data_IF_716862402361
#
_entry.id   IF_716862402361
#
_cell.length_a   1.000
_cell.length_b   1.000
_cell.length_c   1.000
_cell.angle_alpha   90.00
_cell.angle_beta   90.00
_cell.angle_gamma   90.00
#
_symmetry.space_group_name_H-M   'P 1'
#
loop_
_entity.id
_entity.type
_entity.pdbx_description
1 polymer ?
#
# COMPACT_ATOMS: atom_id res chain seq x y z
N UNK A 1 -25.22 -9.89 -34.04
CA UNK A 1 -25.56 -10.63 -32.58
C UNK A 1 -24.86 -9.91 -31.71
N UNK A 2 -25.33 -8.95 -30.98
CA UNK A 2 -25.49 -8.74 -29.07
C UNK A 2 -25.27 -9.91 -28.43
N UNK A 3 -24.18 -10.16 -28.34
CA UNK A 3 -23.90 -11.21 -27.13
C UNK A 3 -24.63 -10.78 -25.98
N UNK A 4 -26.01 -11.22 -25.29
CA UNK A 4 -26.43 -10.95 -24.12
C UNK A 4 -25.67 -11.47 -23.47
N UNK A 5 -24.49 -10.21 -22.83
CA UNK A 5 -23.62 -10.77 -21.69
C UNK A 5 -24.47 -10.28 -20.48
N UNK A 6 -25.36 -11.96 -19.85
CA UNK A 6 -25.27 -11.97 -18.47
C UNK A 6 -24.80 -11.37 -17.43
N UNK A 7 -24.90 -10.43 -16.94
CA UNK A 7 -24.21 -9.93 -16.42
C UNK A 7 -24.42 -10.38 -14.55
N UNK A 8 -23.92 -10.92 -14.49
CA UNK A 8 -24.34 -12.08 -13.06
C UNK A 8 -23.26 -11.71 -11.94
N UNK A 9 -23.92 -10.89 -10.74
CA UNK A 9 -23.21 -10.42 -9.77
C UNK A 9 -22.54 -11.63 -8.91
N UNK A 10 -21.71 -11.97 -8.67
CA UNK A 10 -21.14 -12.90 -7.81
C UNK A 10 -20.80 -12.22 -6.63
N UNK A 11 -22.10 -12.69 -5.67
CA UNK A 11 -21.77 -11.56 -4.17
C UNK A 11 -20.58 -12.68 -3.64
N UNK A 12 -20.04 -13.98 -3.80
CA UNK A 12 -19.08 -14.47 -3.24
C UNK A 12 -17.46 -14.12 -3.65
N UNK A 13 -17.35 -13.50 -5.21
CA UNK A 13 -16.72 -13.38 -5.69
C UNK A 13 -16.39 -11.56 -5.16
N UNK A 14 -17.42 -10.56 -4.64
CA UNK A 14 -17.24 -9.75 -4.41
C UNK A 14 -17.29 -9.16 -2.91
N UNK A 15 -17.30 -10.27 -2.09
CA UNK A 15 -17.48 -10.52 -0.54
C UNK A 15 -15.88 -10.81 -0.26
N UNK A 16 -15.26 -11.88 -1.14
CA UNK A 16 -13.33 -11.93 -1.20
C UNK A 16 -12.76 -10.50 -1.78
N UNK A 17 -13.70 -10.20 -2.71
CA UNK A 17 -12.90 -9.18 -3.17
C UNK A 17 -12.36 -7.49 -2.41
N UNK A 18 -14.10 -7.27 -1.59
CA UNK A 18 -13.87 -6.80 -0.92
C UNK A 18 -13.03 -6.92 0.63
N UNK A 19 -13.19 -8.23 1.24
CA UNK A 19 -12.21 -8.44 2.01
C UNK A 19 -10.47 -8.13 1.79
N UNK A 20 -10.24 -8.78 0.41
CA UNK A 20 -8.84 -8.43 0.49
C UNK A 20 -8.42 -7.23 -0.26
N UNK A 21 -8.99 -6.44 -0.33
CA UNK A 21 -9.33 -4.67 -0.60
C UNK A 21 -8.89 -4.21 0.48
N UNK A 22 -9.90 -4.81 1.40
CA UNK A 22 -9.82 -3.73 2.95
C UNK A 22 -8.47 -4.63 3.70
N UNK A 23 -8.19 -5.83 4.06
CA UNK A 23 -6.98 -6.44 4.43
C UNK A 23 -5.57 -5.22 3.94
N UNK A 24 -5.61 -5.62 2.62
CA UNK A 24 -4.37 -4.75 1.96
C UNK A 24 -4.26 -3.10 2.22
N UNK A 25 -5.37 -2.19 2.08
CA UNK A 25 -5.54 -0.94 2.20
C UNK A 25 -5.39 -1.21 3.90
N UNK A 26 -5.76 -1.91 4.77
CA UNK A 26 -5.45 -1.74 6.38
C UNK A 26 -3.54 -1.88 6.72
N UNK A 27 -3.35 -2.77 6.33
CA UNK A 27 -1.50 -2.96 6.24
C UNK A 27 -0.90 -1.92 5.71
N UNK A 28 -1.10 -1.14 4.42
CA UNK A 28 -0.64 0.09 4.24
C UNK A 28 -0.61 1.57 5.32
N UNK A 29 -1.83 1.24 6.27
CA UNK A 29 -2.45 2.09 6.89
C UNK A 29 -1.14 1.97 8.25
N UNK A 30 -0.82 0.82 8.53
CA UNK A 30 0.03 0.07 9.45
C UNK A 30 1.19 0.93 9.01
N UNK A 31 1.66 0.13 7.82
CA UNK A 31 3.06 1.22 7.21
C UNK A 31 3.21 2.18 6.70
N UNK A 32 1.91 3.03 6.79
CA UNK A 32 2.30 4.72 6.87
C UNK A 32 2.20 5.25 8.08
N UNK A 33 1.69 4.31 9.48
CA UNK A 33 1.53 4.86 10.62
C UNK A 33 3.28 5.05 11.15
N UNK A 34 3.91 3.43 10.49
CA UNK A 34 5.35 2.79 10.77
C UNK A 34 6.26 4.77 10.20
N UNK A 35 5.85 4.37 9.07
CA UNK A 35 6.87 5.68 8.23
C UNK A 35 6.54 7.20 9.10
N UNK A 36 5.34 7.09 9.53
CA UNK A 36 4.99 8.38 10.22
C UNK A 36 5.97 8.72 11.93
N UNK A 37 5.96 7.47 12.38
CA UNK A 37 6.46 7.30 13.95
C UNK A 37 8.01 7.61 13.34
N UNK A 38 8.78 7.34 12.66
CA UNK A 38 9.89 7.57 11.96
C UNK A 38 10.46 8.97 11.65
N UNK A 39 9.60 9.09 10.75
CA UNK A 39 9.61 10.51 10.67
C UNK A 39 9.65 11.62 11.79
N UNK A 40 8.45 11.57 12.83
CA UNK A 40 8.26 12.45 14.06
C UNK A 40 9.61 12.15 14.78
N UNK A 41 10.25 11.13 15.01
CA UNK A 41 11.18 10.42 15.93
C UNK A 41 12.61 11.24 15.42
N UNK A 42 12.29 11.64 14.45
CA UNK A 42 13.83 12.16 13.99
C UNK A 42 13.75 13.29 13.92
N UNK A 43 12.58 14.41 14.32
CA UNK A 43 12.76 15.71 14.48
C UNK A 43 12.81 16.17 16.18
N UNK A 44 12.32 15.26 16.82
CA UNK A 44 12.12 15.47 18.25
C UNK A 44 11.78 14.00 18.98
N UNK A 45 12.84 14.31 20.20
CA UNK A 45 12.64 13.28 21.27
C UNK A 45 11.21 13.13 22.12
N UNK A 46 10.70 14.65 22.27
CA UNK A 46 9.17 15.10 22.90
C UNK A 46 8.36 14.19 22.56
N UNK A 47 7.78 13.59 23.34
CA UNK A 47 6.22 12.85 23.13
C UNK A 47 5.17 13.49 23.24
N UNK A 48 5.00 14.71 23.07
CA UNK A 48 3.89 15.39 23.15
C UNK A 48 4.31 16.76 22.08
N UNK A 49 4.94 17.04 21.64
CA UNK A 49 5.30 17.80 21.00
C UNK A 49 5.65 16.59 19.45
N UNK A 50 5.89 15.66 19.39
CA UNK A 50 5.72 14.30 18.38
C UNK A 50 4.42 14.14 17.57
N UNK A 51 3.68 14.09 19.26
CA UNK A 51 2.01 13.68 18.73
C UNK A 51 1.19 14.88 18.03
N UNK A 52 1.59 16.57 18.38
CA UNK A 52 1.22 17.50 17.98
C UNK A 52 1.47 17.48 16.32
N UNK A 53 3.10 17.49 15.99
CA UNK A 53 3.40 17.34 14.64
C UNK A 53 2.64 15.86 13.77
N UNK A 54 2.34 14.94 14.62
CA UNK A 54 1.85 13.71 13.99
C UNK A 54 0.38 14.37 13.39
N UNK A 55 0.00 14.89 14.19
CA UNK A 55 -1.84 15.06 13.46
C UNK A 55 -1.90 16.45 13.09
N UNK A 56 -0.77 17.49 13.74
CA UNK A 56 -0.80 19.02 13.19
C UNK A 56 -0.61 18.95 11.35
N UNK A 57 0.58 17.83 10.74
CA UNK A 57 1.74 17.72 9.80
C UNK A 57 0.81 16.26 9.22
N UNK A 58 1.62 15.05 9.84
CA UNK A 58 1.61 14.38 9.06
C UNK A 58 0.17 13.19 8.46
N UNK A 59 -1.08 13.60 9.60
CA UNK A 59 -2.32 13.17 9.71
C UNK A 59 -2.47 13.36 8.29
N UNK A 60 -2.45 14.54 7.64
CA UNK A 60 -3.03 15.45 6.67
C UNK A 60 -2.09 15.19 5.63
N UNK A 61 -0.79 14.48 5.53
CA UNK A 61 -0.25 14.32 4.24
C UNK A 61 -0.62 12.90 3.59
N UNK A 62 -0.42 12.70 2.38
CA UNK A 62 -0.70 11.68 1.34
C UNK A 62 0.38 10.44 1.65
N UNK A 63 -0.18 9.24 1.58
CA UNK A 63 1.19 8.43 1.46
C UNK A 63 2.28 8.82 0.89
N UNK A 64 2.47 9.15 -0.20
CA UNK A 64 3.44 9.69 -1.42
C UNK A 64 4.23 10.50 -0.75
N UNK A 65 3.48 11.32 0.24
CA UNK A 65 4.33 12.45 0.57
C UNK A 65 4.76 11.90 1.98
N UNK A 66 4.45 11.03 2.78
CA UNK A 66 5.14 10.55 3.97
C UNK A 66 6.18 9.70 3.30
N UNK A 67 5.76 9.18 2.58
CA UNK A 67 7.04 8.24 1.34
C UNK A 67 8.28 8.85 1.13
N UNK A 68 7.85 10.53 0.11
CA UNK A 68 9.04 11.38 -0.08
C UNK A 68 9.60 11.67 0.98
N UNK A 69 9.01 12.11 2.24
CA UNK A 69 9.37 12.71 3.62
C UNK A 69 10.27 11.67 4.11
N UNK A 70 9.67 10.38 4.75
CA UNK A 70 10.70 8.91 4.94
C UNK A 70 11.79 9.30 4.36
N UNK A 71 12.04 9.34 2.84
CA UNK A 71 13.10 8.93 1.84
C UNK A 71 14.24 9.86 1.98
N UNK A 72 13.95 11.01 2.32
CA UNK A 72 14.76 12.40 2.68
C UNK A 72 15.52 12.18 4.13
N UNK A 73 14.57 11.56 4.96
CA UNK A 73 14.93 11.78 6.22
C UNK A 73 16.07 10.65 6.37
N UNK A 74 15.40 9.07 5.65
CA UNK A 74 16.53 8.37 5.72
C UNK A 74 18.00 8.45 4.74
N UNK A 75 17.81 8.95 3.85
CA UNK A 75 18.79 9.38 2.54
C UNK A 75 19.67 10.40 3.42
N UNK A 76 19.28 11.10 4.35
CA UNK A 76 19.79 12.27 5.42
C UNK A 76 20.74 11.36 6.64
N UNK A 77 19.98 10.13 6.89
CA UNK A 77 20.98 9.01 7.96
C UNK A 77 21.93 8.19 7.32
N UNK A 78 21.88 7.94 6.10
CA UNK A 78 22.11 7.00 5.09
C UNK A 78 23.32 7.82 4.43
N UNK A 79 23.91 9.05 4.32
CA UNK A 79 24.71 9.77 3.29
C UNK A 79 25.86 9.25 4.03
N UNK A 80 26.68 7.87 4.79
CA UNK A 80 27.23 7.39 4.85
C UNK A 80 27.20 5.29 4.46
N UNK A 81 25.99 5.20 4.10
CA UNK A 81 25.65 3.73 3.76
C UNK A 81 24.36 3.81 2.95
N UNK A 82 24.32 4.57 1.38
CA UNK A 82 23.23 4.61 0.45
C UNK A 82 22.98 3.22 0.54
N UNK A 83 24.09 2.58 -0.04
CA UNK A 83 23.53 1.40 -0.92
C UNK A 83 22.81 -0.05 0.40
N UNK A 84 23.11 0.51 2.02
CA UNK A 84 22.13 -0.40 2.47
C UNK A 84 20.14 -0.01 2.75
N UNK A 85 19.99 0.72 2.40
CA UNK A 85 18.75 1.15 2.20
C UNK A 85 17.69 1.28 0.81
N UNK A 86 18.86 0.90 -0.33
CA UNK A 86 18.00 1.22 -1.65
C UNK A 86 17.18 -0.14 -1.92
N UNK A 87 17.29 -1.41 -1.57
CA UNK A 87 16.35 -2.18 -1.83
C UNK A 87 14.74 -1.34 -0.60
N UNK A 88 15.22 -1.00 0.31
CA UNK A 88 13.61 0.11 1.10
C UNK A 88 13.28 0.55 -0.03
N UNK A 89 13.81 1.59 -0.66
CA UNK A 89 13.39 2.45 -1.41
C UNK A 89 12.75 2.13 -2.61
N UNK A 90 12.94 0.91 -3.40
CA UNK A 90 12.65 0.25 -4.63
C UNK A 90 11.53 -0.63 -3.67
N UNK A 91 11.28 -1.12 -2.76
CA UNK A 91 9.90 -2.16 -2.16
C UNK A 91 9.16 -1.07 -2.03
N UNK A 92 9.52 -0.27 -1.30
CA UNK A 92 8.25 1.08 -1.03
C UNK A 92 7.76 2.28 -2.50
N UNK A 93 8.62 1.90 -3.82
CA UNK A 93 8.05 2.62 -4.71
C UNK A 93 6.74 1.70 -5.55
N UNK A 94 7.53 0.44 -5.45
CA UNK A 94 6.38 -0.74 -6.13
C UNK A 94 4.75 -0.86 -5.31
N UNK A 95 5.26 -0.70 -3.74
CA UNK A 95 4.49 -0.66 -3.10
C UNK A 95 3.49 0.20 -3.10
N UNK A 96 4.08 1.40 -3.25
CA UNK A 96 2.86 2.90 -3.27
C UNK A 96 2.32 2.68 -4.60
N UNK A 97 2.92 2.11 -5.82
CA UNK A 97 1.85 1.83 -7.04
C UNK A 97 1.17 0.97 -6.86
N UNK A 98 1.08 -0.73 -6.41
CA UNK A 98 -0.14 -1.25 -5.59
C UNK A 98 -1.30 -0.04 -4.95
N UNK A 99 -0.74 0.00 -4.08
CA UNK A 99 -1.26 0.74 -2.79
C UNK A 99 -2.86 1.75 -3.70
N UNK A 100 -1.87 2.19 -4.75
CA UNK A 100 -3.00 3.20 -5.52
C UNK A 100 -3.93 2.90 -6.64
N UNK A 101 -3.50 1.36 -6.33
CA UNK A 101 -4.66 0.68 -7.50
C UNK A 101 -5.49 0.15 -6.74
N UNK A 102 -5.18 -0.43 -5.18
CA UNK A 102 -6.41 -0.97 -4.30
C UNK A 102 -6.92 0.40 -3.92
N UNK A 103 -6.51 1.80 -3.68
CA UNK A 103 -7.10 2.82 -3.20
C UNK A 103 -7.95 3.66 -4.08
N UNK A 104 -7.76 3.54 -5.28
CA UNK A 104 -8.41 4.15 -6.28
C UNK A 104 -9.14 3.43 -7.57
N UNK A 105 -8.51 2.47 -8.11
CA UNK A 105 -9.39 1.85 -9.09
C UNK A 105 -10.59 0.93 -8.60
N UNK A 106 -11.94 1.43 -9.72
CA UNK A 106 -13.19 0.65 -9.03
C UNK A 106 -12.94 -0.52 -9.27
N UNK A 107 -13.57 -1.32 -8.33
CA UNK A 107 -13.72 -3.16 -8.67
C UNK A 107 -14.80 -3.43 -9.58
N UNK A 108 -14.07 -4.56 -10.70
CA UNK A 108 -15.02 -4.88 -11.16
C UNK A 108 -16.15 -6.17 -10.66
N UNK A 109 -17.20 -5.97 -10.81
CA UNK A 109 -18.08 -7.09 -9.90
C UNK A 109 -18.78 -8.16 -10.52
N UNK A 110 -18.59 -7.86 -11.84
CA UNK A 110 -19.51 -8.83 -12.94
C UNK A 110 -19.00 -9.35 -14.00
N UNK A 111 -18.62 -10.72 -13.87
CA UNK A 111 -17.76 -11.83 -14.85
C UNK A 111 -18.39 -12.66 -15.25
N UNK A 112 -18.62 -13.62 -16.31
CA UNK A 112 -19.05 -14.34 -16.82
C UNK A 112 -17.78 -15.55 -16.99
N UNK A 113 -16.67 -14.88 -16.51
CA UNK A 113 -15.35 -16.51 -17.23
C UNK A 113 -14.21 -15.80 -15.99
N UNK A 114 -14.40 -15.56 -15.06
CA UNK A 114 -13.19 -15.64 -14.03
C UNK A 114 -12.73 -16.91 -13.33
N UNK A 115 -11.86 -17.03 -13.02
CA UNK A 115 -11.23 -18.40 -12.38
C UNK A 115 -11.54 -18.30 -10.56
N UNK A 116 -11.97 -19.67 -10.12
CA UNK A 116 -12.10 -19.73 -8.69
C UNK A 116 -10.91 -19.13 -8.02
N UNK A 117 -9.44 -18.97 -8.70
CA UNK A 117 -8.10 -18.39 -8.33
C UNK A 117 -8.41 -16.30 -8.39
N UNK A 118 -8.91 -16.42 -9.03
CA UNK A 118 -9.28 -14.60 -8.98
C UNK A 118 -9.64 -14.53 -7.53
N UNK A 119 -8.66 -13.09 -7.05
CA UNK A 119 -9.35 -12.49 -5.61
C UNK A 119 -9.36 -11.35 -5.96
N UNK A 120 -9.58 -10.63 -6.84
CA UNK A 120 -9.70 -9.19 -6.98
C UNK A 120 -9.06 -9.01 -8.77
N UNK A 121 -10.44 -8.22 -8.92
CA UNK A 121 -10.29 -7.51 -10.52
C UNK A 121 -10.38 -5.84 -10.05
N UNK A 122 -9.78 -4.94 -10.68
CA UNK A 122 -9.55 -3.59 -10.68
C UNK A 122 -10.02 -3.09 -12.59
N UNK A 123 -11.03 -2.01 -12.97
CA UNK A 123 -10.23 -1.48 -13.60
C UNK A 123 -9.45 -0.11 -13.71
N UNK A 124 -9.12 -0.12 -14.63
CA UNK A 124 -7.30 1.20 -14.86
C UNK A 124 -8.14 1.90 -15.87
N UNK A 125 -8.59 3.16 -15.92
CA UNK A 125 -9.06 3.95 -16.82
C UNK A 125 -8.36 4.91 -17.06
N UNK A 126 -7.24 4.98 -16.67
CA UNK A 126 -6.34 6.00 -16.94
C UNK A 126 -5.85 6.68 -18.23
N UNK A 127 -5.50 5.47 -19.46
CA UNK A 127 -4.94 5.63 -20.33
C UNK A 127 -5.41 4.77 -21.59
N UNK A 128 -5.79 3.88 -21.33
CA UNK A 128 -6.79 2.80 -21.85
C UNK A 128 -7.73 2.14 -20.91
N UNK A 129 -9.07 1.92 -21.00
CA UNK A 129 -9.48 0.60 -19.99
C UNK A 129 -9.11 -0.27 -20.27
N UNK A 130 -8.59 -1.10 -18.99
CA UNK A 130 -7.50 -1.99 -18.96
C UNK A 130 -8.40 -3.41 -17.66
N UNK A 131 -8.54 -4.31 -17.64
CA UNK A 131 -8.90 -4.81 -15.99
C UNK A 131 -7.26 -5.16 -15.59
N UNK A 132 -6.82 -5.19 -14.22
CA UNK A 132 -6.07 -5.57 -13.74
C UNK A 132 -6.75 -6.57 -12.91
N UNK A 133 -6.22 -8.12 -12.66
CA UNK A 133 -6.61 -9.08 -12.04
C UNK A 133 -5.33 -9.59 -11.19
N UNK A 134 -5.90 -9.98 -9.60
CA UNK A 134 -4.69 -10.09 -9.25
C UNK A 134 -5.68 -11.76 -8.45
N UNK A 135 -4.89 -12.71 -8.29
CA UNK A 135 -5.10 -14.14 -8.10
C UNK A 135 -4.47 -14.15 -6.50
N UNK A 136 -5.31 -14.92 -5.49
CA UNK A 136 -5.19 -14.99 -4.00
C UNK A 136 -3.97 -15.12 -3.72
N UNK A 137 -2.76 -15.82 -4.06
CA UNK A 137 -1.83 -16.12 -4.32
C UNK A 137 -1.05 -14.76 -4.27
N UNK A 138 -1.59 -14.01 -5.49
CA UNK A 138 -0.12 -12.64 -5.49
C UNK A 138 -0.86 -11.14 -4.04
N UNK A 139 -1.98 -11.75 -4.03
CA UNK A 139 -2.89 -10.91 -2.79
C UNK A 139 -2.02 -11.23 -1.77
N UNK A 140 -1.95 -12.60 -1.64
CA UNK A 140 -1.05 -12.90 -0.09
C UNK A 140 0.74 -12.82 -0.31
N UNK A 141 1.06 -12.57 -1.26
CA UNK A 141 2.60 -12.10 -1.63
C UNK A 141 2.58 -10.53 -1.32
N UNK A 142 1.80 -9.86 -1.93
CA UNK A 142 1.65 -8.11 -1.48
C UNK A 142 1.42 -8.36 -0.25
N UNK A 143 0.48 -8.73 0.67
CA UNK A 143 0.85 -8.65 2.36
C UNK A 143 1.50 -9.27 2.83
N UNK A 144 2.67 -10.28 2.47
CA UNK A 144 3.83 -10.41 3.03
C UNK A 144 4.73 -9.40 2.84
N UNK A 145 5.13 -9.01 1.61
CA UNK A 145 5.95 -7.43 1.02
C UNK A 145 5.66 -6.40 1.69
N UNK A 146 4.58 -6.22 2.54
CA UNK A 146 4.12 -4.97 3.34
C UNK A 146 4.37 -5.58 4.39
N UNK A 147 4.22 -6.46 5.07
CA UNK A 147 4.42 -6.53 6.35
C UNK A 147 5.87 -7.06 6.66
N UNK A 148 6.18 -7.44 6.00
CA UNK A 148 8.45 -7.61 5.90
C UNK A 148 8.97 -6.36 5.68
N UNK A 149 8.39 -5.73 5.04
CA UNK A 149 8.93 -4.18 5.02
C UNK A 149 8.62 -3.61 6.23
N UNK A 150 7.38 -3.21 6.31
CA UNK A 150 7.20 -2.36 8.02
C UNK A 150 7.91 -3.28 8.70
N UNK A 151 7.82 -4.55 9.11
CA UNK A 151 8.72 -5.39 10.20
C UNK A 151 10.60 -4.68 10.09
N UNK A 152 10.83 -4.75 9.11
CA UNK A 152 12.45 -4.26 8.56
C UNK A 152 12.39 -2.55 8.94
N UNK A 153 11.44 -1.67 8.68
CA UNK A 153 11.61 -0.16 9.48
C UNK A 153 11.06 -0.28 10.55
N UNK A 154 10.73 -0.96 11.43
CA UNK A 154 10.89 -0.58 12.73
C UNK A 154 11.65 -1.05 13.53
N UNK A 155 12.64 -2.69 13.13
CA UNK A 155 14.09 -2.73 13.44
C UNK A 155 14.65 -2.24 13.53
N UNK A 156 15.43 -1.30 11.75
CA UNK A 156 16.15 -0.48 11.80
C UNK A 156 16.17 1.19 12.14
N UNK A 157 14.82 1.50 12.56
CA UNK A 157 14.76 2.57 12.71
C UNK A 157 14.23 2.95 14.43
N UNK A 158 13.83 2.11 14.94
CA UNK A 158 13.24 2.15 16.69
C UNK A 158 13.68 1.28 17.56
N UNK A 159 14.52 0.38 17.02
CA UNK A 159 15.51 -0.61 18.04
C UNK A 159 16.99 0.26 18.54
N UNK A 160 16.69 1.03 17.98
CA UNK A 160 18.44 1.95 17.56
C UNK A 160 18.87 2.84 18.79
#
# INVERSE_FOLDING_TARGET
MEDNINWIIDEKYIDRAHYYRGKIISQFCFLEMTMSMIITESFTSDRELGNQMYHTLLERMTFENKRASFLVIIYGRAAENKTKYKHIFKELSELNELRNQFAHYPLIPTIADWDDETGIGLAKFRDKPNAIRFKIDELEDILERINRLDYLLNQEFRES
#
